data_IF_360493895850
#
_entry.id   IF_360493895850
#
_cell.length_a   1.000
_cell.length_b   1.000
_cell.length_c   1.000
_cell.angle_alpha   90.00
_cell.angle_beta   90.00
_cell.angle_gamma   90.00
#
_symmetry.space_group_name_H-M   'P 1'
#
loop_
_entity.id
_entity.type
_entity.pdbx_description
1 polymer ?
#
# COMPACT_ATOMS: atom_id res chain seq x y z
N UNK A 1 -110.46 7.91 -42.96
CA UNK A 1 -111.62 8.89 -42.36
C UNK A 1 -112.28 8.64 -40.59
N UNK A 2 -111.94 9.92 -40.25
CA UNK A 2 -112.28 10.11 -38.82
C UNK A 2 -111.21 9.60 -37.96
N UNK A 3 -111.02 10.34 -37.18
CA UNK A 3 -111.63 11.32 -36.42
C UNK A 3 -110.18 12.36 -35.39
N UNK A 4 -110.02 13.51 -35.67
CA UNK A 4 -109.10 14.63 -35.07
C UNK A 4 -109.48 14.66 -33.71
N UNK A 5 -108.63 15.31 -32.58
CA UNK A 5 -109.12 16.01 -32.03
C UNK A 5 -108.85 15.85 -29.92
N UNK A 6 -108.10 15.87 -29.73
CA UNK A 6 -108.21 16.88 -28.64
C UNK A 6 -108.54 16.34 -27.14
N UNK A 7 -107.49 15.79 -26.54
CA UNK A 7 -106.95 15.66 -24.90
C UNK A 7 -106.93 17.12 -24.39
N UNK A 8 -107.42 18.05 -23.67
CA UNK A 8 -106.87 19.36 -22.67
C UNK A 8 -105.81 18.85 -22.35
N UNK A 9 -104.60 19.79 -22.24
CA UNK A 9 -103.16 19.99 -20.98
C UNK A 9 -103.60 20.03 -19.65
N UNK A 10 -103.24 19.60 -18.78
CA UNK A 10 -103.25 19.89 -17.57
C UNK A 10 -102.44 21.61 -17.01
N UNK A 11 -102.79 22.43 -17.07
CA UNK A 11 -101.89 23.52 -16.46
C UNK A 11 -101.98 23.41 -14.67
N UNK A 12 -100.09 23.06 -14.41
CA UNK A 12 -100.41 23.16 -12.83
C UNK A 12 -98.80 23.64 -13.50
N UNK A 13 -98.59 25.13 -12.85
CA UNK A 13 -97.58 25.57 -12.68
C UNK A 13 -97.43 25.59 -11.61
N UNK A 14 -96.33 24.90 -11.14
CA UNK A 14 -95.29 24.44 -9.91
C UNK A 14 -93.86 24.98 -10.49
N UNK A 15 -93.50 26.11 -9.99
CA UNK A 15 -91.96 26.97 -10.58
C UNK A 15 -91.47 25.67 -9.41
N UNK A 16 -90.31 24.84 -9.62
CA UNK A 16 -89.47 24.55 -8.75
C UNK A 16 -88.63 25.71 -8.91
N UNK A 17 -87.99 26.12 -7.15
CA UNK A 17 -86.50 26.58 -7.21
C UNK A 17 -85.13 26.04 -7.73
N UNK A 18 -84.90 26.72 -8.45
CA UNK A 18 -83.23 26.53 -9.25
C UNK A 18 -82.27 26.66 -8.17
N UNK A 19 -81.79 25.33 -7.90
CA UNK A 19 -80.64 25.26 -6.63
C UNK A 19 -79.99 24.95 -7.82
N UNK A 20 -78.70 25.86 -7.58
CA UNK A 20 -77.61 25.67 -8.19
C UNK A 20 -76.07 26.26 -7.34
N UNK A 21 -75.26 25.51 -7.29
CA UNK A 21 -74.42 24.71 -7.68
C UNK A 21 -73.71 23.93 -7.14
N UNK A 22 -73.11 22.55 -7.35
CA UNK A 22 -72.44 21.54 -7.25
C UNK A 22 -71.20 22.32 -6.59
N UNK A 23 -70.78 22.36 -5.44
CA UNK A 23 -69.64 23.00 -4.95
C UNK A 23 -68.66 21.95 -5.17
N UNK A 24 -66.99 22.32 -5.92
CA UNK A 24 -66.42 21.09 -6.09
C UNK A 24 -65.67 20.43 -5.04
N UNK A 25 -65.06 19.48 -5.49
CA UNK A 25 -63.85 18.68 -4.64
C UNK A 25 -63.35 19.48 -3.74
N UNK A 26 -62.87 19.27 -2.57
CA UNK A 26 -61.11 19.08 -1.84
C UNK A 26 -60.58 20.89 -1.58
N UNK A 27 -61.06 21.42 -0.58
CA UNK A 27 -60.31 22.11 0.23
C UNK A 27 -59.02 20.90 1.27
N UNK A 28 -58.30 20.53 0.25
CA UNK A 28 -56.82 19.37 1.16
C UNK A 28 -55.52 20.64 0.38
N UNK A 29 -55.38 21.32 0.37
CA UNK A 29 -54.20 22.28 -0.63
C UNK A 29 -52.84 22.08 0.77
N UNK A 30 -53.39 22.42 1.65
CA UNK A 30 -51.99 22.59 2.93
C UNK A 30 -51.57 21.34 3.59
N UNK A 31 -51.57 20.45 3.72
CA UNK A 31 -51.02 19.38 4.54
C UNK A 31 -50.86 18.42 3.16
N UNK A 32 -50.85 18.42 2.32
CA UNK A 32 -50.01 17.42 1.07
C UNK A 32 -49.12 17.66 0.46
N UNK A 33 -49.06 19.38 0.73
CA UNK A 33 -47.65 20.24 0.29
C UNK A 33 -46.35 19.62 1.16
N UNK A 34 -46.62 19.61 3.06
CA UNK A 34 -46.04 19.79 3.96
C UNK A 34 -45.59 18.04 3.88
N UNK A 35 -45.91 17.10 3.15
CA UNK A 35 -45.58 16.04 3.52
C UNK A 35 -45.47 15.66 2.49
N UNK A 36 -45.27 16.43 1.27
CA UNK A 36 -44.43 16.23 0.28
C UNK A 36 -42.83 16.94 0.15
N UNK A 37 -43.01 17.88 1.02
CA UNK A 37 -42.01 18.35 1.78
C UNK A 37 -41.20 17.42 2.63
N UNK A 38 -41.87 16.78 3.14
CA UNK A 38 -40.65 15.74 4.10
C UNK A 38 -40.85 14.53 3.48
N UNK A 39 -41.25 14.12 2.86
CA UNK A 39 -40.62 13.02 1.94
C UNK A 39 -39.99 13.41 1.07
N UNK A 40 -39.76 14.31 0.39
CA UNK A 40 -38.67 15.16 -0.71
C UNK A 40 -37.31 15.22 0.22
N UNK A 41 -37.11 15.36 1.78
CA UNK A 41 -36.41 15.10 2.44
C UNK A 41 -35.98 14.00 2.97
N UNK A 42 -36.73 13.39 3.00
CA UNK A 42 -36.39 11.50 3.42
C UNK A 42 -36.00 11.08 2.64
N UNK A 43 -35.94 11.11 0.76
CA UNK A 43 -35.92 10.71 -0.07
C UNK A 43 -34.03 11.09 -0.35
N UNK A 44 -33.61 12.65 -0.01
CA UNK A 44 -32.70 12.89 -0.22
C UNK A 44 -31.69 12.23 0.92
N UNK A 45 -31.69 12.47 2.14
CA UNK A 45 -31.11 11.92 2.96
C UNK A 45 -31.06 10.01 2.80
N UNK A 46 -32.36 9.53 2.70
CA UNK A 46 -32.22 8.21 1.96
C UNK A 46 -31.16 7.92 0.63
N UNK A 47 -31.01 8.94 -0.12
CA UNK A 47 -30.05 8.77 -1.49
C UNK A 47 -28.47 9.12 -1.25
N UNK A 48 -28.78 9.98 -0.31
CA UNK A 48 -27.15 10.32 0.71
C UNK A 48 -26.81 9.15 1.37
N UNK A 49 -27.42 8.38 2.27
CA UNK A 49 -26.73 7.34 3.07
C UNK A 49 -26.64 5.92 1.93
N UNK A 50 -27.32 5.69 0.80
CA UNK A 50 -27.31 4.85 0.11
C UNK A 50 -26.13 5.15 -0.31
N UNK A 51 -26.00 6.34 -1.32
CA UNK A 51 -25.02 6.60 -1.73
C UNK A 51 -23.35 6.78 -1.29
N UNK A 52 -23.44 7.01 0.32
CA UNK A 52 -22.56 6.65 1.05
C UNK A 52 -21.98 5.26 1.37
N UNK A 53 -22.63 4.38 1.50
CA UNK A 53 -23.27 3.15 1.77
C UNK A 53 -22.59 2.55 0.62
N UNK A 54 -22.68 3.01 -0.70
CA UNK A 54 -22.18 2.56 -2.29
C UNK A 54 -20.77 2.42 -1.77
N UNK A 55 -20.44 3.98 -1.86
CA UNK A 55 -18.66 3.95 -1.67
C UNK A 55 -18.73 3.76 -0.65
N UNK A 56 -18.47 3.23 0.33
CA UNK A 56 -17.77 2.64 1.94
C UNK A 56 -17.90 0.68 1.45
N UNK A 57 -19.08 0.18 0.43
CA UNK A 57 -18.66 -1.28 0.12
C UNK A 57 -18.13 -1.13 -0.95
N UNK A 58 -17.89 -0.52 -1.90
CA UNK A 58 -17.21 -0.67 -3.26
C UNK A 58 -15.80 0.02 -3.09
N UNK A 59 -15.16 0.20 -1.72
CA UNK A 59 -13.48 0.18 -1.55
C UNK A 59 -13.09 -1.15 -1.98
N UNK A 60 -12.47 -1.46 -2.84
CA UNK A 60 -11.84 -2.65 -3.45
C UNK A 60 -10.60 -3.07 -1.79
N UNK A 61 -10.72 -4.16 -1.92
CA UNK A 61 -10.58 -5.12 -0.41
C UNK A 61 -8.57 -4.70 -0.95
N UNK A 62 -7.85 -3.70 -0.26
CA UNK A 62 -6.69 -3.23 -0.60
C UNK A 62 -5.83 -4.35 -0.13
N UNK A 63 -6.05 -5.91 0.78
CA UNK A 63 -5.47 -6.12 0.94
C UNK A 63 -4.64 -7.25 0.13
N UNK A 64 -5.56 -7.35 -1.36
CA UNK A 64 -4.74 -8.12 -2.65
C UNK A 64 -3.84 -7.38 -3.24
N UNK A 65 -3.18 -5.59 -2.74
CA UNK A 65 -2.82 -4.70 -3.42
C UNK A 65 -1.28 -4.17 -3.12
N UNK A 66 -1.22 -4.38 -1.40
CA UNK A 66 -0.12 -3.96 -1.08
C UNK A 66 1.53 -4.79 -0.91
N UNK A 67 2.23 -3.96 -1.30
CA UNK A 67 3.80 -5.02 -2.15
C UNK A 67 4.11 -5.17 -0.45
N UNK A 68 4.13 -4.33 0.75
CA UNK A 68 4.05 -4.44 1.88
C UNK A 68 4.04 -3.99 2.92
N UNK A 69 3.08 -5.10 4.28
CA UNK A 69 2.28 -4.13 5.35
C UNK A 69 2.82 -3.26 5.97
N UNK A 70 4.38 -3.14 6.11
CA UNK A 70 5.04 -1.78 6.78
C UNK A 70 5.72 -0.90 5.48
N UNK A 71 5.91 0.40 5.30
CA UNK A 71 6.53 1.40 4.68
C UNK A 71 7.45 2.39 5.68
N UNK A 72 8.04 2.76 5.03
CA UNK A 72 8.77 4.26 5.59
C UNK A 72 8.30 5.21 5.84
N UNK A 73 8.28 6.16 6.38
CA UNK A 73 7.50 7.40 6.67
C UNK A 73 8.64 8.38 6.54
N UNK A 74 9.97 8.50 7.10
CA UNK A 74 11.12 9.26 6.35
C UNK A 74 11.51 9.32 5.04
N UNK A 75 12.32 10.75 5.16
CA UNK A 75 12.65 10.87 3.72
C UNK A 75 14.09 10.90 3.53
N UNK A 76 14.66 11.10 2.76
CA UNK A 76 15.97 11.34 2.44
C UNK A 76 17.00 10.19 2.99
N UNK A 77 18.01 10.30 3.50
CA UNK A 77 18.64 9.57 3.59
C UNK A 77 17.75 9.10 5.27
N UNK A 78 17.36 9.74 5.87
CA UNK A 78 16.98 8.92 6.87
C UNK A 78 15.75 7.56 6.71
N UNK A 79 14.96 7.88 5.69
CA UNK A 79 14.53 6.72 5.41
C UNK A 79 15.26 5.41 4.85
N UNK A 80 16.21 5.36 4.77
CA UNK A 80 17.16 4.34 4.67
C UNK A 80 17.63 3.61 6.00
N UNK A 81 18.00 4.68 7.06
CA UNK A 81 18.13 4.17 8.45
C UNK A 81 16.48 3.77 8.82
N UNK A 82 15.46 4.02 9.04
CA UNK A 82 14.30 3.72 8.78
C UNK A 82 14.01 2.22 8.69
N UNK A 83 14.56 2.03 7.50
CA UNK A 83 14.17 0.62 6.58
C UNK A 83 15.53 -0.21 7.20
N UNK A 84 17.11 0.03 7.33
CA UNK A 84 17.43 -0.59 8.03
C UNK A 84 17.03 -1.53 9.46
N UNK A 85 16.54 -0.92 10.29
CA UNK A 85 15.86 -0.87 11.52
C UNK A 85 14.60 -1.44 11.45
N UNK A 86 13.71 -1.44 10.81
CA UNK A 86 12.97 -2.27 10.11
C UNK A 86 13.02 -3.34 9.88
N UNK A 87 13.78 -3.84 8.98
CA UNK A 87 14.05 -4.97 8.34
C UNK A 87 14.65 -6.01 9.19
N UNK A 88 16.31 -5.13 10.14
CA UNK A 88 17.17 -5.94 10.78
C UNK A 88 16.11 -6.49 12.32
N UNK A 89 15.46 -5.92 12.71
CA UNK A 89 15.04 -6.33 13.66
C UNK A 89 13.98 -8.13 13.35
N UNK A 90 13.74 -8.23 12.44
CA UNK A 90 13.15 -9.39 12.01
C UNK A 90 14.67 -10.93 11.65
N UNK A 91 15.49 -10.29 11.79
CA UNK A 91 16.52 -11.29 11.41
C UNK A 91 17.38 -11.64 12.88
N UNK A 92 17.16 -12.63 13.28
CA UNK A 92 17.45 -13.02 14.99
C UNK A 92 18.59 -14.52 14.56
N UNK A 93 19.47 -14.72 15.87
CA UNK A 93 20.20 -15.40 16.37
C UNK A 93 19.36 -16.74 16.65
N UNK A 94 20.26 -17.86 17.07
CA UNK A 94 19.22 -18.92 17.66
C UNK A 94 18.98 -18.43 18.88
N UNK A 95 19.80 -17.78 19.74
CA UNK A 95 19.59 -17.04 20.88
C UNK A 95 18.66 -16.39 21.21
N UNK A 96 17.90 -15.57 19.67
CA UNK A 96 16.94 -14.55 19.82
C UNK A 96 17.76 -13.08 20.07
N UNK A 97 19.08 -12.94 20.20
CA UNK A 97 19.63 -11.92 19.92
C UNK A 97 19.37 -11.59 18.49
N UNK A 98 19.20 -10.15 18.05
CA UNK A 98 19.64 -9.69 17.15
C UNK A 98 20.72 -10.10 16.27
N UNK A 99 20.37 -10.30 14.62
CA UNK A 99 21.88 -11.23 13.84
C UNK A 99 22.65 -9.99 13.61
N UNK A 100 22.36 -9.04 13.38
CA UNK A 100 23.25 -7.77 13.12
C UNK A 100 22.52 -6.36 13.10
N UNK A 101 23.53 -5.18 13.17
CA UNK A 101 22.65 -3.89 13.37
C UNK A 101 22.95 -3.58 11.91
N UNK A 102 22.32 -2.62 11.21
CA UNK A 102 22.40 -2.58 9.79
C UNK A 102 22.20 -0.76 10.09
N UNK A 103 23.55 -0.40 9.43
CA UNK A 103 23.94 1.29 9.05
C UNK A 103 23.83 1.91 7.73
N UNK A 104 22.91 2.60 7.26
CA UNK A 104 22.64 3.62 6.13
C UNK A 104 23.50 4.33 6.12
N UNK A 105 24.37 4.32 5.07
CA UNK A 105 24.70 5.58 4.41
C UNK A 105 25.08 5.70 3.18
N UNK A 106 25.24 6.90 2.86
CA UNK A 106 25.99 7.54 0.98
C UNK A 106 27.32 6.80 0.77
N UNK A 107 27.44 5.98 0.04
CA UNK A 107 28.88 5.48 -0.67
C UNK A 107 29.74 6.35 -0.34
N UNK A 108 31.07 6.76 0.90
CA UNK A 108 31.91 7.32 0.58
C UNK A 108 33.13 6.71 1.55
N UNK A 109 34.19 7.02 1.25
CA UNK A 109 35.52 6.30 1.72
C UNK A 109 36.09 7.09 2.44
N UNK A 110 36.23 7.22 3.85
CA UNK A 110 36.98 8.42 4.43
C UNK A 110 37.09 10.10 4.56
N UNK A 111 35.48 10.08 4.74
CA UNK A 111 34.24 11.44 3.74
C UNK A 111 34.64 11.38 2.33
N UNK A 112 35.19 10.97 1.56
CA UNK A 112 35.36 11.22 -0.10
C UNK A 112 34.18 10.06 -0.43
N UNK A 113 33.16 10.91 -1.56
CA UNK A 113 32.46 10.27 -2.30
C UNK A 113 32.67 9.42 -3.05
N UNK A 114 32.63 8.01 -3.22
CA UNK A 114 32.21 6.99 -4.09
C UNK A 114 31.84 7.49 -5.29
N UNK A 115 32.63 7.51 -6.51
CA UNK A 115 31.59 7.98 -7.72
C UNK A 115 31.14 6.69 -8.30
N UNK A 116 32.02 5.74 -8.02
CA UNK A 116 31.70 4.55 -8.90
C UNK A 116 31.93 2.81 -8.69
N UNK A 117 31.57 2.30 -8.77
CA UNK A 117 31.66 0.81 -8.59
C UNK A 117 31.89 0.30 -9.72
N UNK A 118 32.81 -1.05 -9.28
CA UNK A 118 33.58 -1.77 -10.50
C UNK A 118 33.72 -2.92 -9.84
N UNK A 119 32.87 -4.37 -10.80
CA UNK A 119 32.55 -5.76 -10.65
C UNK A 119 33.40 -5.89 -11.51
N UNK A 120 34.57 -6.56 -11.10
CA UNK A 120 35.73 -7.89 -12.02
C UNK A 120 34.54 -9.15 -12.60
N UNK A 121 34.21 -9.40 -13.22
CA UNK A 121 33.87 -11.00 -13.70
C UNK A 121 34.78 -11.46 -13.80
N UNK A 122 36.53 -11.54 -14.22
CA UNK A 122 37.69 -12.12 -14.58
C UNK A 122 38.74 -11.38 -13.71
N UNK A 123 39.64 -11.81 -14.80
CA UNK A 123 40.91 -11.35 -13.66
C UNK A 123 41.63 -10.15 -14.99
N UNK A 124 41.06 -9.89 -16.18
CA UNK A 124 41.59 -8.88 -17.28
C UNK A 124 40.64 -7.49 -16.98
N UNK A 125 41.06 -6.44 -17.29
CA UNK A 125 40.80 -4.87 -17.26
C UNK A 125 39.80 -4.75 -18.28
N UNK A 126 39.31 -5.82 -19.19
CA UNK A 126 37.92 -6.08 -20.06
C UNK A 126 36.73 -6.63 -19.80
N UNK A 127 37.32 -7.27 -18.30
CA UNK A 127 36.29 -8.44 -17.54
C UNK A 127 35.79 -7.45 -16.15
N UNK A 128 35.74 -6.22 -16.69
CA UNK A 128 35.46 -4.95 -15.33
C UNK A 128 33.90 -3.99 -15.54
N UNK A 129 33.10 -4.24 -15.36
CA UNK A 129 31.90 -3.72 -15.36
C UNK A 129 32.12 -2.20 -14.79
N UNK A 130 31.50 -1.08 -14.63
CA UNK A 130 31.57 0.11 -13.92
C UNK A 130 30.33 0.75 -13.79
N UNK A 131 29.76 1.24 -12.85
CA UNK A 131 28.34 1.49 -12.56
C UNK A 131 28.42 2.96 -11.43
N UNK A 132 27.89 4.10 -12.02
CA UNK A 132 27.87 5.21 -11.50
C UNK A 132 27.08 5.00 -10.16
N UNK A 133 27.91 5.90 -8.37
CA UNK A 133 27.27 5.51 -7.74
C UNK A 133 26.36 6.65 -6.94
N UNK A 134 26.33 7.79 -7.88
CA UNK A 134 25.37 8.98 -7.54
C UNK A 134 24.01 8.71 -6.70
N UNK A 135 23.24 7.53 -7.13
CA UNK A 135 22.05 6.95 -7.38
C UNK A 135 22.17 5.89 -6.39
N UNK A 136 23.10 5.54 -5.15
CA UNK A 136 23.13 4.44 -4.23
C UNK A 136 23.19 4.48 -3.05
N UNK A 137 22.89 3.79 -2.49
CA UNK A 137 22.95 3.44 -1.10
C UNK A 137 24.08 2.20 -0.37
N UNK A 138 24.40 2.56 1.01
CA UNK A 138 25.39 1.36 0.87
C UNK A 138 25.00 1.08 2.50
N UNK A 139 24.98 -0.16 2.78
CA UNK A 139 24.18 -0.91 3.64
C UNK A 139 25.41 -1.27 4.68
N UNK A 140 25.92 -1.40 5.94
CA UNK A 140 26.98 -1.89 6.66
C UNK A 140 25.94 -3.00 7.49
N UNK A 141 26.25 -4.33 7.59
CA UNK A 141 25.66 -5.30 8.28
C UNK A 141 26.21 -5.08 9.81
N UNK A 142 26.67 -4.72 10.53
CA UNK A 142 27.58 -5.25 11.57
C UNK A 142 27.11 -5.97 13.01
N UNK A 143 27.75 -6.87 13.14
CA UNK A 143 27.90 -7.63 14.31
C UNK A 143 28.22 -7.09 15.39
N UNK A 144 27.54 -7.60 16.68
CA UNK A 144 27.95 -6.97 18.36
C UNK A 144 28.94 -7.30 18.55
N UNK A 145 29.85 -7.89 17.70
CA UNK A 145 31.34 -8.67 17.89
C UNK A 145 32.55 -7.37 17.40
N UNK A 146 33.74 -7.88 17.91
CA UNK A 146 35.15 -7.33 17.70
C UNK A 146 35.08 -7.43 16.02
N UNK A 147 35.80 -5.82 15.37
CA UNK A 147 35.48 -5.67 13.79
C UNK A 147 34.24 -5.88 13.59
N UNK A 148 32.93 -5.49 14.09
CA UNK A 148 31.40 -6.07 13.37
C UNK A 148 31.58 -7.24 12.80
N UNK A 149 32.10 -7.84 13.54
CA UNK A 149 32.16 -9.70 13.61
C UNK A 149 31.09 -10.24 14.39
N UNK A 150 29.70 -11.10 13.93
CA UNK A 150 28.94 -11.42 14.84
C UNK A 150 29.60 -12.63 15.73
N UNK A 151 29.27 -11.81 17.16
CA UNK A 151 29.83 -12.53 18.39
C UNK A 151 29.75 -13.60 18.78
N UNK A 152 28.49 -14.42 18.99
CA UNK A 152 27.90 -15.36 18.80
C UNK A 152 27.95 -16.33 17.18
N UNK A 153 28.35 -17.35 18.02
CA UNK A 153 28.00 -18.94 16.93
C UNK A 153 29.28 -18.76 15.91
N UNK A 154 29.20 -19.94 15.21
CA UNK A 154 30.28 -20.07 14.61
C UNK A 154 29.52 -19.46 13.23
N UNK A 155 30.50 -19.34 11.95
CA UNK A 155 30.30 -19.12 10.83
C UNK A 155 29.71 -20.21 9.83
N UNK A 156 28.21 -20.25 9.88
CA UNK A 156 27.25 -21.68 8.93
C UNK A 156 27.27 -21.14 7.54
N UNK A 157 27.15 -21.75 6.69
CA UNK A 157 26.44 -21.25 5.41
C UNK A 157 25.08 -21.36 5.54
N UNK A 158 24.51 -21.76 6.47
CA UNK A 158 22.86 -21.02 7.26
C UNK A 158 23.12 -19.96 7.11
N UNK A 159 23.61 -19.25 8.09
CA UNK A 159 23.98 -17.54 8.88
C UNK A 159 24.22 -16.84 7.28
N UNK A 160 24.94 -17.42 6.62
CA UNK A 160 25.36 -16.68 5.28
C UNK A 160 23.92 -16.20 4.19
N UNK A 161 22.82 -17.45 4.40
CA UNK A 161 21.67 -17.26 3.69
C UNK A 161 21.07 -16.63 4.14
N UNK A 162 20.95 -16.43 5.45
CA UNK A 162 20.56 -15.21 6.04
C UNK A 162 20.71 -13.91 5.98
N UNK A 163 21.75 -13.75 6.07
CA UNK A 163 22.23 -12.19 6.04
C UNK A 163 22.22 -12.24 4.42
N UNK A 164 22.21 -12.90 3.66
CA UNK A 164 22.14 -12.41 2.09
C UNK A 164 20.89 -12.45 1.75
N UNK A 165 19.78 -12.98 2.67
CA UNK A 165 18.22 -12.87 2.45
C UNK A 165 18.01 -11.33 3.16
N UNK A 166 18.35 -11.07 4.73
CA UNK A 166 18.39 -9.69 4.95
C UNK A 166 18.83 -8.30 3.96
N UNK A 167 19.94 -8.41 3.37
CA UNK A 167 20.35 -7.44 2.27
C UNK A 167 19.74 -7.32 1.15
N UNK A 168 19.02 -8.60 0.63
CA UNK A 168 18.41 -8.43 -0.28
C UNK A 168 16.90 -8.07 -0.20
N UNK A 169 16.34 -8.06 1.08
CA UNK A 169 15.01 -7.22 1.67
C UNK A 169 15.67 -5.60 1.84
N UNK A 170 16.47 -5.79 2.41
CA UNK A 170 16.98 -4.10 2.83
C UNK A 170 17.13 -3.59 1.05
N UNK A 171 17.09 -4.19 0.04
CA UNK A 171 17.58 -3.87 -0.97
C UNK A 171 16.12 -3.31 -1.40
N UNK A 172 15.28 -4.55 -1.66
CA UNK A 172 13.82 -4.99 -2.24
C UNK A 172 13.27 -3.37 -1.62
N UNK A 173 13.47 -2.98 -0.45
CA UNK A 173 12.62 -1.86 0.32
C UNK A 173 13.17 -0.83 -0.18
N UNK A 174 14.73 -0.58 -0.40
CA UNK A 174 15.08 0.74 -0.75
C UNK A 174 14.88 0.84 -2.29
N UNK A 175 15.23 0.10 -3.04
CA UNK A 175 13.85 0.01 -4.45
C UNK A 175 12.64 0.22 -4.75
N UNK A 176 12.30 -0.47 -3.63
CA UNK A 176 10.84 0.17 -3.86
C UNK A 176 9.98 1.53 -3.40
N UNK A 177 10.70 2.30 -2.41
CA UNK A 177 10.50 2.91 -1.32
C UNK A 177 11.44 4.33 -2.26
N UNK A 178 11.70 3.98 -2.95
CA UNK A 178 12.64 5.78 -3.45
C UNK A 178 13.06 4.99 -5.46
N UNK A 179 12.26 5.61 -6.01
CA UNK A 179 11.99 5.53 -7.17
C UNK A 179 13.71 5.97 -8.15
N UNK A 180 13.64 6.85 -7.78
CA UNK A 180 15.38 7.24 -8.63
C UNK A 180 16.80 6.46 -7.78
N UNK A 181 16.18 5.81 -7.15
CA UNK A 181 17.68 4.72 -6.55
C UNK A 181 18.19 3.55 -7.69
N UNK A 182 18.83 3.54 -8.15
CA UNK A 182 19.96 2.53 -9.22
C UNK A 182 20.84 1.59 -8.22
N UNK A 183 21.36 1.79 -7.49
CA UNK A 183 21.82 0.61 -6.84
C UNK A 183 21.90 0.31 -5.23
N UNK A 184 22.31 -0.84 -4.69
CA UNK A 184 21.88 -0.63 -3.24
C UNK A 184 23.41 -1.75 -3.01
N UNK A 185 24.33 -1.32 -2.06
CA UNK A 185 25.57 -2.06 -1.42
C UNK A 185 25.37 -2.93 -0.35
N UNK A 186 25.83 -3.39 0.37
CA UNK A 186 25.07 -4.31 1.17
C UNK A 186 26.51 -4.97 2.03
N UNK A 187 27.55 -4.48 2.48
CA UNK A 187 29.00 -4.85 3.23
C UNK A 187 28.57 -5.94 4.77
N UNK A 188 29.33 -7.30 4.52
CA UNK A 188 28.84 -8.54 5.35
C UNK A 188 29.46 -8.23 6.68
N UNK A 189 28.94 -8.86 7.69
CA UNK A 189 30.06 -8.73 8.68
C UNK A 189 31.27 -9.89 8.59
N UNK A 190 32.05 -9.55 8.63
CA UNK A 190 33.83 -9.85 8.77
C UNK A 190 33.44 -12.10 9.92
N UNK A 191 34.18 -12.51 8.99
CA UNK A 191 34.33 -14.00 10.64
C UNK A 191 34.92 -13.62 11.10
N UNK A 192 34.66 -14.01 12.33
CA UNK A 192 35.62 -13.47 13.90
C UNK A 192 37.36 -13.92 13.36
N UNK A 193 37.64 -12.31 13.96
CA UNK A 193 39.13 -12.54 13.60
C UNK A 193 39.71 -12.08 12.42
N UNK A 194 38.57 -11.81 11.24
CA UNK A 194 39.20 -11.76 9.79
C UNK A 194 38.17 -10.51 9.62
N UNK A 195 39.14 -9.52 8.40
CA UNK A 195 38.44 -8.15 7.62
C UNK A 195 37.00 -8.53 7.08
N UNK A 196 36.49 -7.90 6.81
CA UNK A 196 35.45 -7.29 6.16
C UNK A 196 35.95 -7.43 4.49
N UNK A 197 35.81 -8.78 3.37
CA UNK A 197 36.16 -8.92 2.37
C UNK A 197 34.80 -8.72 1.50
N UNK A 198 33.45 -9.45 1.89
CA UNK A 198 32.38 -9.62 1.22
C UNK A 198 31.02 -8.43 1.16
N UNK A 199 30.77 -7.94 0.13
CA UNK A 199 30.11 -7.42 -0.28
C UNK A 199 28.86 -8.08 -1.22
N UNK A 200 27.45 -7.31 -1.57
CA UNK A 200 26.54 -7.89 -2.23
C UNK A 200 26.23 -6.46 -2.83
N UNK A 201 26.61 -6.60 -4.13
CA UNK A 201 25.45 -5.16 -4.71
C UNK A 201 24.77 -6.02 -5.86
N UNK A 202 23.55 -5.17 -5.95
CA UNK A 202 22.03 -5.39 -6.24
C UNK A 202 21.81 -4.04 -6.73
N UNK A 203 21.25 -3.77 -8.25
CA UNK A 203 20.97 -3.10 -9.44
C UNK A 203 19.36 -2.93 -9.35
N UNK A 204 18.43 -2.00 -9.47
CA UNK A 204 17.15 -1.93 -9.82
C UNK A 204 16.99 -2.96 -10.90
N UNK A 205 17.45 -2.57 -11.98
CA UNK A 205 17.31 -3.22 -13.04
C UNK A 205 17.55 -5.13 -13.13
N UNK A 206 18.02 -5.11 -12.25
CA UNK A 206 17.96 -6.97 -11.92
C UNK A 206 17.19 -7.48 -11.29
N UNK A 207 16.18 -6.61 -10.15
CA UNK A 207 15.40 -7.10 -9.57
C UNK A 207 13.80 -6.54 -9.53
N UNK A 208 13.78 -5.90 -10.83
CA UNK A 208 12.82 -5.39 -11.16
C UNK A 208 11.48 -6.11 -10.94
N UNK A 209 11.23 -7.51 -12.06
CA UNK A 209 10.59 -8.41 -12.00
C UNK A 209 10.06 -9.05 -10.26
N UNK A 210 11.02 -8.57 -9.63
CA UNK A 210 10.82 -9.00 -8.38
C UNK A 210 9.59 -8.05 -7.37
N UNK A 211 9.95 -6.90 -7.62
CA UNK A 211 9.53 -5.43 -7.21
C UNK A 211 8.13 -5.69 -7.76
N UNK A 212 7.54 -6.08 -8.85
CA UNK A 212 6.02 -5.93 -9.14
C UNK A 212 5.40 -6.59 -8.31
N UNK A 213 5.96 -7.04 -7.64
CA UNK A 213 5.21 -8.82 -6.72
C UNK A 213 4.90 -8.27 -5.56
N UNK A 214 4.03 -8.90 -4.54
CA UNK A 214 3.75 -8.55 -3.12
C UNK A 214 5.15 -9.19 -2.34
N UNK A 215 5.80 -8.81 -1.27
CA UNK A 215 7.01 -9.18 -0.66
C UNK A 215 7.27 -10.42 0.26
N UNK A 216 6.32 -10.88 0.43
CA UNK A 216 6.00 -12.12 1.22
C UNK A 216 5.84 -13.00 0.01
N UNK A 217 5.55 -12.43 -1.40
CA UNK A 217 5.67 -14.00 -2.38
C UNK A 217 7.37 -14.14 -3.32
N UNK A 218 7.73 -13.12 -2.94
CA UNK A 218 9.38 -13.36 -3.29
C UNK A 218 10.24 -13.73 -1.84
N UNK A 219 9.74 -12.68 -0.65
CA UNK A 219 10.18 -13.11 0.84
C UNK A 219 9.34 -13.68 2.02
N UNK A 220 8.89 -15.00 1.50
CA UNK A 220 7.74 -15.56 2.38
C UNK A 220 8.34 -15.35 4.20
N UNK A 221 7.36 -14.45 4.74
CA UNK A 221 7.45 -14.13 6.24
C UNK A 221 7.19 -15.01 6.99
N UNK A 222 7.80 -15.88 8.07
CA UNK A 222 7.10 -16.82 8.61
C UNK A 222 7.95 -16.17 10.58
N UNK A 223 7.99 -15.04 10.85
CA UNK A 223 8.16 -14.81 12.12
C UNK A 223 9.88 -14.43 12.03
N UNK A 224 10.25 -14.11 13.73
CA UNK A 224 11.88 -14.23 13.57
C UNK A 224 12.45 -15.17 12.72
N UNK A 225 13.42 -14.80 11.82
CA UNK A 225 13.96 -15.49 10.94
C UNK A 225 15.65 -15.79 11.54
N UNK A 226 15.88 -17.55 12.03
CA UNK A 226 17.18 -17.94 12.66
C UNK A 226 17.90 -18.92 11.15
N UNK A 227 19.22 -18.90 11.18
CA UNK A 227 20.19 -19.57 10.62
C UNK A 227 19.24 -21.14 9.92
N UNK A 228 18.56 -21.75 10.87
CA UNK A 228 18.02 -22.97 10.44
C UNK A 228 16.56 -23.10 9.97
N UNK A 229 16.38 -21.81 9.55
CA UNK A 229 15.01 -21.90 8.93
C UNK A 229 15.21 -21.00 7.57
N UNK A 230 16.67 -20.71 7.10
CA UNK A 230 16.96 -20.20 6.10
C UNK A 230 18.07 -20.92 4.64
#
# INVERSE_FOLDING_TARGET
MAEDLAIPAPDSSAEIPRVAPVGEPASRSTHARRFGVAYAVLAMLAGLAIGAFVVLVDRPDEVATRWSDWRPTEKGIARYSEIAEHVSQRYRLQSGAQLVGVIASEPSIQNIDVGHFLLAYGSGVDDLKVFPAEDSISYQLCGLGQRCAIREGAATPQRARLLHRQALELALYSFRYQDDLDSVVAFMPPRAGQNATFALFFRRSDVQKVLEKPLHATLPDTGPLTPEQS
#
